data_IF_343407185786
#
_entry.id   IF_343407185786
#
_cell.length_a   1.000
_cell.length_b   1.000
_cell.length_c   1.000
_cell.angle_alpha   90.00
_cell.angle_beta   90.00
_cell.angle_gamma   90.00
#
_symmetry.space_group_name_H-M   'P 1'
#
loop_
_entity.id
_entity.type
_entity.pdbx_description
1 polymer ?
#
# COMPACT_ATOMS: atom_id res chain seq x y z
N UNK A 1 11.25 17.49 -29.11
CA UNK A 1 10.53 16.66 -28.38
C UNK A 1 11.13 17.47 -27.16
N UNK A 2 10.00 18.45 -26.58
CA UNK A 2 9.71 18.66 -25.26
C UNK A 2 10.37 18.09 -24.27
N UNK A 3 11.49 18.55 -23.31
CA UNK A 3 12.12 18.32 -22.07
C UNK A 3 11.00 18.06 -21.15
N UNK A 4 9.73 18.56 -21.02
CA UNK A 4 8.69 18.05 -20.53
C UNK A 4 8.19 16.23 -20.51
N UNK A 5 8.09 16.01 -22.03
CA UNK A 5 7.96 14.08 -22.70
C UNK A 5 9.10 13.79 -22.09
N UNK A 6 10.06 13.97 -21.99
CA UNK A 6 11.37 13.33 -21.68
C UNK A 6 11.44 12.89 -20.00
N UNK A 7 10.77 13.98 -19.25
CA UNK A 7 10.61 13.61 -17.63
C UNK A 7 9.30 12.63 -17.59
N UNK A 8 8.35 12.64 -18.37
CA UNK A 8 7.22 11.59 -18.17
C UNK A 8 7.78 10.22 -18.51
N UNK A 9 8.14 10.15 -19.18
CA UNK A 9 8.75 8.90 -19.59
C UNK A 9 9.49 8.39 -18.47
N UNK A 10 10.34 8.99 -18.43
CA UNK A 10 11.32 8.85 -16.76
C UNK A 10 10.56 8.18 -15.84
N UNK A 11 9.40 9.22 -15.42
CA UNK A 11 8.85 8.72 -14.67
C UNK A 11 7.78 7.43 -14.41
N UNK A 12 7.39 7.26 -15.36
CA UNK A 12 6.62 6.38 -15.89
C UNK A 12 7.64 4.98 -15.81
N UNK A 13 8.92 5.06 -16.56
CA UNK A 13 10.02 3.83 -16.61
C UNK A 13 10.01 3.65 -15.40
N UNK A 14 10.58 4.62 -14.47
CA UNK A 14 10.82 4.47 -12.70
C UNK A 14 9.76 3.52 -11.83
N UNK A 15 8.72 4.26 -12.18
CA UNK A 15 7.12 3.43 -11.84
C UNK A 15 6.78 1.99 -12.51
N UNK A 16 7.40 1.80 -13.43
CA UNK A 16 7.24 0.23 -13.83
C UNK A 16 8.12 -0.55 -13.16
N UNK A 17 9.44 -0.08 -13.08
CA UNK A 17 10.82 -0.73 -12.27
C UNK A 17 10.02 -1.03 -10.90
N UNK A 18 10.07 -0.15 -10.31
CA UNK A 18 9.43 0.07 -9.11
C UNK A 18 8.34 -0.92 -8.63
N UNK A 19 7.17 -1.08 -9.78
CA UNK A 19 5.93 -1.97 -9.51
C UNK A 19 6.44 -3.48 -9.43
N UNK A 20 7.22 -3.47 -10.84
CA UNK A 20 8.11 -4.82 -11.53
C UNK A 20 8.79 -5.37 -9.65
N UNK A 21 9.71 -4.46 -9.21
CA UNK A 21 10.62 -4.77 -7.82
C UNK A 21 9.30 -5.33 -6.77
N UNK A 22 8.22 -4.59 -6.87
CA UNK A 22 7.24 -4.38 -5.71
C UNK A 22 6.57 -5.95 -5.62
N UNK A 23 6.53 -6.18 -7.05
CA UNK A 23 5.92 -7.88 -7.30
C UNK A 23 6.07 -8.76 -6.55
N UNK A 24 8.00 -8.62 -7.09
CA UNK A 24 8.94 -9.83 -6.60
C UNK A 24 9.41 -9.30 -4.61
N UNK A 25 8.67 -8.78 -4.06
CA UNK A 25 8.74 -8.55 -2.41
C UNK A 25 8.67 -10.11 -1.81
N UNK A 26 7.74 -10.60 -1.65
CA UNK A 26 7.74 -12.57 -1.56
C UNK A 26 8.86 -13.24 -1.55
N UNK A 27 9.80 -13.49 -2.42
CA UNK A 27 11.24 -13.43 -3.12
C UNK A 27 11.84 -13.49 -1.47
N UNK A 28 12.50 -12.19 -1.30
CA UNK A 28 13.05 -12.10 -0.28
C UNK A 28 12.61 -12.43 1.03
N UNK A 29 11.54 -12.78 1.17
CA UNK A 29 10.34 -12.57 2.57
C UNK A 29 10.91 -14.43 2.99
N UNK A 30 10.57 -15.15 1.77
CA UNK A 30 10.69 -16.68 1.64
C UNK A 30 11.76 -17.19 1.98
N UNK A 31 12.88 -16.20 1.45
CA UNK A 31 14.04 -16.55 1.01
C UNK A 31 14.73 -16.79 2.93
N UNK A 32 14.38 -15.72 3.92
CA UNK A 32 14.75 -14.80 4.64
C UNK A 32 14.38 -16.36 5.79
N UNK A 33 12.84 -16.57 5.36
CA UNK A 33 12.10 -18.37 6.38
C UNK A 33 13.20 -18.89 6.03
N UNK A 34 13.45 -19.43 4.71
CA UNK A 34 13.98 -20.87 4.58
C UNK A 34 15.32 -20.72 5.50
N UNK A 35 15.93 -19.18 5.43
CA UNK A 35 17.26 -19.20 6.28
C UNK A 35 17.04 -18.53 7.66
N UNK A 36 16.07 -19.35 8.11
CA UNK A 36 15.69 -19.54 9.62
C UNK A 36 14.86 -18.32 10.60
N UNK A 37 14.99 -17.44 9.95
CA UNK A 37 14.08 -16.23 10.67
C UNK A 37 12.65 -16.00 10.32
N UNK A 38 12.14 -17.03 11.00
CA UNK A 38 10.58 -17.48 11.32
C UNK A 38 9.86 -16.50 11.49
N UNK A 39 8.72 -15.83 11.17
CA UNK A 39 7.43 -15.68 11.69
C UNK A 39 7.72 -14.01 11.46
N UNK A 40 7.49 -13.04 12.10
CA UNK A 40 7.80 -12.02 12.11
C UNK A 40 9.03 -11.33 11.66
N UNK A 41 9.93 -11.91 12.30
CA UNK A 41 11.56 -11.36 11.89
C UNK A 41 12.14 -11.65 10.60
N UNK A 42 11.56 -12.35 9.70
CA UNK A 42 11.88 -12.18 7.82
C UNK A 42 11.85 -10.61 7.95
N UNK A 43 10.00 -10.25 8.29
CA UNK A 43 9.44 -9.18 7.87
C UNK A 43 10.34 -7.99 8.66
N UNK A 44 10.63 -8.07 9.73
CA UNK A 44 11.52 -7.01 10.39
C UNK A 44 12.84 -6.88 9.90
N UNK A 45 13.47 -7.38 9.12
CA UNK A 45 15.18 -8.21 8.85
C UNK A 45 14.85 -7.35 7.77
N UNK A 46 13.77 -7.59 6.85
CA UNK A 46 13.49 -6.58 5.58
C UNK A 46 13.67 -5.35 5.61
N UNK A 47 12.79 -4.85 7.05
CA UNK A 47 12.32 -3.58 7.13
C UNK A 47 13.75 -2.46 7.76
N UNK A 48 14.73 -3.62 8.29
CA UNK A 48 15.33 -2.98 9.24
C UNK A 48 16.70 -2.21 8.35
N UNK A 49 16.55 -2.51 7.29
CA UNK A 49 17.76 -1.59 6.40
C UNK A 49 17.17 -0.48 5.69
N UNK A 50 15.95 -0.45 4.87
CA UNK A 50 15.21 0.97 4.79
C UNK A 50 15.24 2.04 5.98
N UNK A 51 14.85 1.28 6.91
CA UNK A 51 14.53 2.19 8.14
C UNK A 51 15.98 2.95 8.78
N UNK A 52 17.16 2.34 8.50
CA UNK A 52 18.59 2.75 9.19
C UNK A 52 18.81 3.28 8.06
N UNK A 53 18.46 3.68 6.91
CA UNK A 53 19.26 4.45 6.00
C UNK A 53 18.32 5.45 5.67
N UNK A 54 16.92 5.56 6.03
CA UNK A 54 15.86 6.93 5.90
C UNK A 54 16.00 7.72 7.48
N UNK A 55 16.76 7.33 8.70
CA UNK A 55 16.74 7.84 9.64
C UNK A 55 16.89 8.98 9.94
N UNK A 56 18.81 8.75 9.42
CA UNK A 56 19.23 10.22 9.43
C UNK A 56 18.74 10.78 8.65
N UNK A 57 18.04 11.18 7.38
CA UNK A 57 17.56 12.01 6.62
C UNK A 57 16.31 12.41 7.28
N UNK A 58 15.21 11.54 8.19
CA UNK A 58 14.35 12.19 8.41
C UNK A 58 14.69 13.14 9.82
N UNK A 59 15.68 12.80 10.29
CA UNK A 59 16.56 13.63 11.56
C UNK A 59 17.01 14.97 10.79
N UNK A 60 17.35 14.96 9.71
CA UNK A 60 17.86 16.11 9.08
C UNK A 60 16.51 17.01 8.71
N UNK A 61 16.13 16.33 8.13
CA UNK A 61 14.73 16.95 8.11
C UNK A 61 14.11 17.87 8.74
N UNK A 62 13.87 17.16 10.08
CA UNK A 62 13.45 17.83 11.49
C UNK A 62 14.43 19.06 11.87
N UNK A 63 15.47 18.56 12.04
CA UNK A 63 16.44 20.00 12.24
C UNK A 63 16.32 21.09 11.85
N UNK A 64 16.01 20.89 9.92
CA UNK A 64 15.64 21.78 9.20
C UNK A 64 14.90 23.17 9.68
N UNK A 65 13.56 22.38 10.57
CA UNK A 65 12.35 23.19 10.83
C UNK A 65 10.89 22.42 10.47
N UNK A 66 11.19 21.32 9.30
CA UNK A 66 9.74 20.55 8.81
C UNK A 66 8.60 20.35 10.03
N UNK A 67 7.69 20.88 10.31
CA UNK A 67 7.13 20.84 11.27
C UNK A 67 5.93 19.31 11.14
N UNK A 68 6.83 18.19 11.59
CA UNK A 68 5.72 16.83 11.87
C UNK A 68 3.85 16.93 12.02
N UNK A 69 3.13 17.35 11.56
CA UNK A 69 2.23 17.48 12.32
C UNK A 69 1.76 15.52 12.85
N UNK A 70 0.42 15.40 13.94
CA UNK A 70 0.26 14.07 14.21
C UNK A 70 -0.39 12.89 13.29
N UNK A 71 -0.56 14.03 11.70
CA UNK A 71 -0.95 13.61 10.57
C UNK A 71 0.18 12.22 10.24
N UNK A 72 1.52 12.85 10.11
CA UNK A 72 2.11 11.93 9.36
C UNK A 72 2.58 10.78 10.16
N UNK A 73 2.94 10.73 11.76
CA UNK A 73 3.13 9.01 12.13
C UNK A 73 1.88 8.21 12.11
N UNK A 74 0.36 9.19 12.20
CA UNK A 74 -0.61 8.07 12.21
C UNK A 74 -0.55 7.41 10.54
N UNK A 75 -0.12 8.26 9.71
CA UNK A 75 -0.35 7.60 8.04
C UNK A 75 1.04 6.70 7.97
N UNK A 76 1.81 7.04 8.74
CA UNK A 76 3.11 5.87 8.98
C UNK A 76 2.84 4.56 9.59
N UNK A 77 1.79 5.42 10.55
CA UNK A 77 1.74 3.60 11.37
C UNK A 77 0.64 2.56 10.38
N UNK A 78 -0.06 3.34 10.20
CA UNK A 78 -1.01 2.50 9.49
C UNK A 78 -0.37 1.90 7.90
N UNK A 79 0.54 2.63 7.75
CA UNK A 79 0.93 2.53 6.17
C UNK A 79 1.88 1.14 6.73
N UNK A 80 2.64 1.24 7.92
CA UNK A 80 3.79 0.46 8.01
C UNK A 80 3.26 -0.82 8.70
N UNK A 81 2.07 -1.03 9.44
CA UNK A 81 0.91 -1.97 9.91
C UNK A 81 0.31 -2.89 8.60
N UNK A 82 0.11 -1.62 7.37
CA UNK A 82 -0.30 -2.58 6.24
C UNK A 82 0.58 -3.43 5.38
N UNK A 83 2.07 -2.85 5.72
CA UNK A 83 2.81 -3.46 5.07
C UNK A 83 3.48 -4.50 5.63
N UNK A 84 3.16 -4.63 7.20
CA UNK A 84 3.94 -5.76 7.57
C UNK A 84 2.59 -6.81 7.57
N UNK A 85 1.68 -6.70 7.96
CA UNK A 85 0.77 -7.45 7.42
C UNK A 85 0.63 -8.09 5.72
N UNK A 86 0.66 -7.28 5.09
CA UNK A 86 1.39 -7.49 3.78
C UNK A 86 2.20 -8.84 3.68
N UNK A 87 3.26 -8.53 4.36
CA UNK A 87 4.78 -9.30 4.20
C UNK A 87 4.33 -10.55 4.94
N UNK A 88 3.88 -10.79 6.16
CA UNK A 88 3.74 -11.42 6.73
C UNK A 88 2.29 -12.48 6.41
N UNK A 89 1.48 -12.02 5.47
CA UNK A 89 0.33 -13.14 5.15
C UNK A 89 1.29 -14.08 4.15
N UNK A 90 2.43 -13.68 3.78
CA UNK A 90 3.40 -14.38 2.66
C UNK A 90 3.78 -15.59 2.93
N UNK A 91 4.16 -15.69 4.42
CA UNK A 91 4.56 -16.97 5.60
C UNK A 91 3.63 -17.80 5.67
N UNK A 92 2.24 -17.13 5.62
CA UNK A 92 1.02 -17.85 5.91
C UNK A 92 -0.38 -18.29 5.11
N UNK A 93 0.04 -18.24 4.37
CA UNK A 93 -1.30 -18.10 3.31
C UNK A 93 -0.21 -18.67 1.89
N UNK A 94 -0.92 -19.14 0.85
CA UNK A 94 -0.57 -19.18 -0.49
C UNK A 94 -0.23 -17.85 -1.30
N UNK A 95 0.90 -17.60 -2.31
CA UNK A 95 1.33 -16.17 -2.22
C UNK A 95 -0.05 -15.22 -3.03
N UNK A 96 -0.39 -15.99 -4.42
CA UNK A 96 -1.41 -15.83 -4.79
C UNK A 96 -2.85 -15.21 -4.17
N UNK A 97 -2.89 -16.36 -3.05
CA UNK A 97 -4.10 -16.02 -2.45
C UNK A 97 -4.17 -14.55 -1.75
N UNK A 98 -2.96 -14.22 -1.02
CA UNK A 98 -2.47 -13.16 0.07
C UNK A 98 -2.55 -11.80 -1.08
N UNK A 99 -2.18 -12.27 -2.47
CA UNK A 99 -1.99 -11.20 -3.32
C UNK A 99 -3.43 -10.59 -3.47
N UNK A 100 -3.91 -11.37 -4.17
CA UNK A 100 -5.57 -11.37 -4.52
C UNK A 100 -6.30 -10.15 -3.50
N UNK A 101 -6.50 -11.20 -2.09
CA UNK A 101 -6.65 -10.34 -0.62
C UNK A 101 -6.53 -8.99 -0.76
N UNK A 102 -5.37 -9.25 -1.14
CA UNK A 102 -4.46 -7.28 -0.58
C UNK A 102 -4.98 -6.41 -1.72
N UNK A 103 -4.86 -6.88 -2.79
CA UNK A 103 -5.54 -6.21 -4.04
C UNK A 103 -7.10 -5.78 -4.04
N UNK A 104 -7.84 -6.45 -2.94
CA UNK A 104 -8.74 -5.64 -2.45
C UNK A 104 -9.11 -4.01 -2.27
N UNK A 105 -8.01 -3.55 -1.63
CA UNK A 105 -7.61 -2.38 -1.33
C UNK A 105 -8.20 -1.41 -1.92
N UNK A 106 -8.51 -1.08 -3.65
CA UNK A 106 -9.33 -0.34 -4.05
C UNK A 106 -10.82 -0.37 -3.69
N UNK A 107 -11.20 -1.12 -3.17
CA UNK A 107 -12.34 -0.89 -2.62
C UNK A 107 -12.75 -0.68 -0.99
N UNK A 108 -11.87 -1.02 -0.07
CA UNK A 108 -11.60 -0.19 0.61
C UNK A 108 -11.28 1.23 0.81
N UNK A 109 -10.12 2.00 0.02
CA UNK A 109 -10.07 2.89 -0.41
C UNK A 109 -11.33 4.09 -1.12
N UNK A 110 -11.95 3.42 -2.08
CA UNK A 110 -13.54 3.93 -2.06
C UNK A 110 -14.33 4.20 -1.22
N UNK A 111 -14.48 2.73 -0.44
CA UNK A 111 -15.16 3.13 0.85
C UNK A 111 -14.91 3.58 2.04
N UNK A 112 -13.75 4.21 2.42
CA UNK A 112 -13.21 5.12 3.15
C UNK A 112 -13.26 6.28 2.57
N UNK A 113 -12.74 7.15 1.25
CA UNK A 113 -13.57 7.97 0.49
C UNK A 113 -14.75 8.55 0.92
N UNK A 114 -15.64 7.94 0.98
CA UNK A 114 -16.87 8.02 0.95
C UNK A 114 -17.48 8.24 2.39
N UNK A 115 -17.07 7.54 3.15
CA UNK A 115 -17.16 7.99 5.06
C UNK A 115 -16.25 8.68 5.47
N UNK A 116 -15.14 9.42 4.82
CA UNK A 116 -14.56 9.98 6.01
C UNK A 116 -14.53 11.46 4.86
N UNK A 117 -14.21 11.44 3.53
CA UNK A 117 -13.61 12.94 2.93
C UNK A 117 -15.48 13.27 1.97
N UNK A 118 -16.19 12.43 2.18
CA UNK A 118 -17.74 12.76 2.04
C UNK A 118 -18.00 12.71 0.46
N UNK A 119 -16.87 12.13 -0.49
CA UNK A 119 -16.40 12.28 -1.84
C UNK A 119 -17.35 11.04 -2.47
N UNK A 120 -18.29 11.28 -3.60
CA UNK A 120 -18.52 10.52 -4.16
C UNK A 120 -17.93 9.79 -5.31
N UNK A 121 -17.31 8.57 -5.64
CA UNK A 121 -16.88 8.21 -6.78
C UNK A 121 -17.24 8.30 -8.21
N UNK A 122 -16.74 8.85 -8.99
CA UNK A 122 -17.26 8.95 -10.28
C UNK A 122 -17.27 7.52 -10.92
N UNK A 123 -18.50 7.47 -12.02
CA UNK A 123 -19.29 6.50 -12.02
C UNK A 123 -17.73 5.57 -12.78
N UNK A 124 -16.75 6.01 -13.43
CA UNK A 124 -15.65 5.06 -14.42
C UNK A 124 -15.13 4.49 -12.96
N UNK A 125 -15.50 4.81 -11.92
CA UNK A 125 -14.39 4.22 -10.67
C UNK A 125 -15.26 3.03 -9.99
N UNK A 126 -16.52 2.97 -10.30
CA UNK A 126 -17.15 1.56 -10.30
C UNK A 126 -17.19 0.94 -11.27
N UNK A 127 -16.82 0.95 -12.67
CA UNK A 127 -16.36 0.24 -13.68
C UNK A 127 -15.07 -0.42 -13.42
N UNK A 128 -14.38 0.57 -12.74
CA UNK A 128 -12.88 -0.53 -12.38
C UNK A 128 -12.77 -1.49 -10.94
N UNK A 129 -13.87 -0.61 -10.08
CA UNK A 129 -13.68 -1.61 -9.49
C UNK A 129 -14.41 -3.11 -9.65
N UNK A 130 -15.48 -2.87 -10.30
CA UNK A 130 -16.04 -4.25 -10.88
C UNK A 130 -15.19 -5.02 -12.04
N UNK A 131 -14.63 -4.39 -12.80
CA UNK A 131 -13.41 -5.33 -13.34
C UNK A 131 -12.40 -6.16 -12.85
N UNK A 132 -12.04 -5.12 -11.89
CA UNK A 132 -10.81 -5.73 -10.95
C UNK A 132 -11.09 -6.93 -9.91
N UNK A 133 -12.36 -6.57 -9.51
CA UNK A 133 -13.28 -7.91 -8.67
C UNK A 133 -13.43 -8.96 -9.65
N UNK A 134 -13.95 -9.17 -11.10
CA UNK A 134 -14.81 -10.16 -11.99
C UNK A 134 -13.18 -10.16 -12.34
N UNK A 135 -11.98 -9.78 -12.19
CA UNK A 135 -10.34 -10.50 -12.45
C UNK A 135 -10.19 -11.52 -11.44
N UNK A 136 -10.17 -10.83 -10.28
CA UNK A 136 -10.26 -11.74 -9.19
C UNK A 136 -11.42 -13.27 -9.07
N UNK A 137 -12.04 -13.01 -9.54
CA UNK A 137 -13.27 -14.14 -9.70
C UNK A 137 -13.03 -14.68 -10.71
N UNK A 138 -12.37 -14.68 -11.57
CA UNK A 138 -11.86 -15.58 -12.54
C UNK A 138 -10.57 -16.24 -12.29
N UNK A 139 -9.20 -15.89 -11.66
CA UNK A 139 -8.47 -16.38 -11.52
C UNK A 139 -9.14 -17.18 -9.87
N UNK A 140 -9.63 -16.89 -8.98
CA UNK A 140 -10.18 -18.02 -8.02
C UNK A 140 -11.00 -18.90 -8.43
N UNK A 141 -11.76 -18.45 -9.33
CA UNK A 141 -13.10 -19.13 -9.59
C UNK A 141 -12.47 -20.39 -10.61
N UNK A 142 -11.61 -20.73 -11.15
CA UNK A 142 -11.50 -22.23 -11.62
C UNK A 142 -11.28 -23.17 -10.76
N UNK A 143 -10.72 -22.71 -9.53
CA UNK A 143 -10.48 -24.11 -8.87
C UNK A 143 -12.16 -24.00 -7.70
N UNK A 144 -12.80 -23.49 -8.54
CA UNK A 144 -14.68 -23.57 -7.22
C UNK A 144 -13.94 -22.57 -5.78
N UNK A 145 -13.20 -21.71 -5.55
CA UNK A 145 -13.02 -20.95 -4.70
C UNK A 145 -13.99 -19.67 -4.67
N UNK A 146 -14.44 -19.62 -3.64
CA UNK A 146 -15.05 -18.31 -3.62
C UNK A 146 -13.77 -17.46 -2.56
N UNK A 147 -13.39 -16.22 -2.94
CA UNK A 147 -12.44 -15.46 -2.33
C UNK A 147 -13.24 -14.80 -0.94
N UNK A 148 -13.34 -15.62 -0.04
CA UNK A 148 -13.18 -15.40 1.54
C UNK A 148 -12.06 -16.33 1.91
N UNK A 149 -11.64 -15.36 2.93
CA UNK A 149 -10.35 -15.43 3.77
C UNK A 149 -10.64 -17.03 4.73
N UNK A 150 -9.63 -18.07 4.63
CA UNK A 150 -9.69 -18.99 4.99
C UNK A 150 -8.72 -19.69 6.38
N UNK A 151 -7.53 -19.14 5.85
CA UNK A 151 -6.71 -18.86 7.02
C UNK A 151 -6.40 -17.70 7.54
N UNK A 152 -5.59 -17.63 8.65
CA UNK A 152 -5.05 -16.53 9.22
C UNK A 152 -4.48 -15.72 8.53
N UNK A 153 -3.63 -16.54 7.30
CA UNK A 153 -2.46 -15.48 6.28
C UNK A 153 -3.04 -14.85 5.88
N UNK A 154 -4.71 -15.26 4.88
CA UNK A 154 -5.87 -14.61 3.96
C UNK A 154 -6.34 -13.36 4.86
N UNK A 155 -6.53 -13.19 6.43
CA UNK A 155 -7.02 -12.56 6.99
C UNK A 155 -6.09 -11.18 7.30
N UNK A 156 -5.00 -11.42 7.65
CA UNK A 156 -3.72 -10.78 7.57
C UNK A 156 -3.50 -10.02 6.12
N UNK A 157 -4.02 -10.53 5.25
CA UNK A 157 -3.48 -9.74 3.91
C UNK A 157 -4.76 -8.99 3.63
N UNK A 158 -5.88 -9.46 3.64
CA UNK A 158 -7.21 -8.75 3.83
C UNK A 158 -6.69 -7.10 4.72
N UNK A 159 -6.68 -7.42 6.04
CA UNK A 159 -6.13 -6.70 6.82
C UNK A 159 -5.30 -5.28 6.58
N UNK A 160 -4.02 -5.65 5.50
CA UNK A 160 -2.92 -5.38 5.13
C UNK A 160 -3.37 -4.16 4.19
N UNK A 161 -4.22 -4.58 3.35
CA UNK A 161 -4.89 -3.53 2.09
C UNK A 161 -5.92 -2.71 3.02
N UNK A 162 -6.92 -3.03 4.02
CA UNK A 162 -7.56 -2.10 4.56
C UNK A 162 -6.42 -0.73 5.40
N UNK A 163 -5.09 -1.34 6.18
CA UNK A 163 -4.23 -0.03 6.48
C UNK A 163 -4.07 0.45 5.02
N UNK A 164 -3.78 -0.01 4.31
CA UNK A 164 -3.09 1.13 3.06
C UNK A 164 -4.36 1.65 3.11
N UNK A 165 -5.30 1.25 2.56
CA UNK A 165 -6.33 2.24 2.38
C UNK A 165 -6.89 2.63 3.14
N UNK A 166 -6.87 2.55 4.42
CA UNK A 166 -6.91 4.10 5.49
C UNK A 166 -5.67 5.03 5.31
N UNK A 167 -4.50 4.57 5.09
CA UNK A 167 -3.45 5.54 5.01
C UNK A 167 -3.65 6.29 3.74
N UNK A 168 -3.74 6.01 2.88
CA UNK A 168 -3.94 6.48 1.68
C UNK A 168 -4.89 7.48 1.53
N UNK A 169 -6.25 7.30 2.30
CA UNK A 169 -7.48 8.52 2.40
C UNK A 169 -6.89 9.14 3.52
N UNK A 170 -6.24 8.92 4.51
CA UNK A 170 -5.22 9.80 5.43
C UNK A 170 -4.64 11.20 4.44
N UNK A 171 -3.61 9.98 3.70
CA UNK A 171 -2.79 11.11 3.27
C UNK A 171 -3.69 12.00 2.11
N UNK A 172 -4.36 11.46 1.55
CA UNK A 172 -5.48 12.54 0.81
C UNK A 172 -6.11 14.13 1.22
N UNK A 173 -6.71 13.20 2.67
CA UNK A 173 -7.52 14.59 3.34
C UNK A 173 -6.35 15.41 3.64
N UNK A 174 -5.07 15.01 4.03
CA UNK A 174 -3.85 16.60 4.71
C UNK A 174 -3.33 16.37 3.41
N UNK A 175 -3.31 16.33 2.19
CA UNK A 175 -3.37 17.13 1.06
C UNK A 175 -4.05 18.27 0.60
N UNK A 176 -5.34 17.85 1.03
CA UNK A 176 -6.88 18.56 0.67
C UNK A 176 -6.75 19.95 1.79
N UNK A 177 -6.31 19.64 2.99
CA UNK A 177 -6.10 20.81 3.97
C UNK A 177 -5.30 21.75 3.69
N UNK A 178 -3.43 21.69 3.73
CA UNK A 178 -2.33 22.29 2.48
C UNK A 178 -3.09 22.88 1.45
N UNK A 179 -3.76 22.54 0.66
CA UNK A 179 -3.87 23.36 -0.40
C UNK A 179 -5.49 24.32 -0.33
N UNK A 180 -6.00 23.98 0.43
CA UNK A 180 -6.82 25.01 0.80
C UNK A 180 -6.63 26.17 1.43
N UNK A 181 -5.46 26.09 2.65
CA UNK A 181 -4.92 26.73 3.19
C UNK A 181 -3.82 27.67 2.12
N UNK A 182 -3.52 27.15 0.79
CA UNK A 182 -2.25 28.39 0.40
C UNK A 182 -3.94 29.44 -0.45
N UNK A 183 -4.79 28.63 -0.79
CA UNK A 183 -5.70 29.49 -1.56
C UNK A 183 -6.29 30.20 -1.22
N UNK A 184 -6.42 30.16 0.22
CA UNK A 184 -7.62 31.42 0.99
C UNK A 184 -6.64 32.50 2.07
N UNK A 185 -4.91 32.91 1.99
CA UNK A 185 -3.94 33.50 1.73
C UNK A 185 -3.79 34.71 0.79
N UNK A 186 -4.88 34.06 -0.58
CA UNK A 186 -4.63 35.47 -1.53
C UNK A 186 -5.78 35.69 -1.65
#
# INVERSE_FOLDING_TARGET
>A
MNARHKYHYSISFALLIAAGLWGLFWIPQRALEAGGLTGGWATISQMVIPFLILLPFAFWRKYKGSSFGLDYPVIGLLFGAGIACYANSFLLTDVVRALILFYITPVWTTIFEMIFLRQLPRYYRYITLILALSGVWIVFGQDGFIPIPQNSGDWIALLGGIFIAASAVRMEAVSYTHLRAHETVR
#
